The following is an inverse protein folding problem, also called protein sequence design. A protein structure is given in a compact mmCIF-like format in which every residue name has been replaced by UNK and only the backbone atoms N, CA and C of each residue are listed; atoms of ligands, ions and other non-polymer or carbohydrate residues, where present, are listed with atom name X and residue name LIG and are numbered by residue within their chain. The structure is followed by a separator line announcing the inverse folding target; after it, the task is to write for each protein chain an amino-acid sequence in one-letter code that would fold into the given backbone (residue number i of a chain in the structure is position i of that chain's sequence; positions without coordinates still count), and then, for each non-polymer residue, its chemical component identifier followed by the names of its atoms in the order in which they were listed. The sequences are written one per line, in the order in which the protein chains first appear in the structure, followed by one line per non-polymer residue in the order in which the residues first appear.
data_IF_071483391784
#
_entry.id   IF_071483391784
#
_cell.length_a   1.000
_cell.length_b   1.000
_cell.length_c   1.000
_cell.angle_alpha   90.00
_cell.angle_beta   90.00
_cell.angle_gamma   90.00
#
_symmetry.space_group_name_H-M   'P 1'
#
loop_
_entity.id
_entity.type
_entity.pdbx_description
1 polymer ?
#
# COMPACT_ATOMS: atom_id res chain seq x y z
N UNK A 1 -35.01 -21.73 -7.67
CA UNK A 1 -34.49 -20.46 -6.99
C UNK A 1 -35.20 -19.44 -7.84
N UNK A 2 -35.51 -18.19 -7.14
CA UNK A 2 -35.84 -17.25 -8.06
C UNK A 2 -34.28 -16.33 -8.26
N UNK A 3 -33.98 -16.27 -9.66
CA UNK A 3 -33.32 -15.55 -9.86
C UNK A 3 -33.41 -14.23 -10.01
N UNK A 4 -32.48 -13.73 -9.02
CA UNK A 4 -32.91 -12.12 -9.16
C UNK A 4 -32.79 -11.01 -10.51
N UNK A 5 -34.28 -10.54 -10.51
CA UNK A 5 -33.97 -9.39 -12.07
C UNK A 5 -32.48 -8.52 -11.84
N UNK A 6 -31.88 -8.63 -13.25
CA UNK A 6 -30.64 -8.15 -13.14
C UNK A 6 -30.79 -6.28 -13.25
N UNK A 7 -29.83 -5.71 -12.53
CA UNK A 7 -29.52 -4.51 -12.36
C UNK A 7 -29.27 -4.07 -14.16
N UNK A 8 -29.76 -3.35 -14.25
CA UNK A 8 -29.76 -3.09 -15.81
C UNK A 8 -28.99 -1.61 -15.67
N UNK A 9 -27.55 -1.23 -15.86
CA UNK A 9 -27.24 -0.08 -15.98
C UNK A 9 -27.45 0.92 -17.28
N UNK A 10 -27.98 1.70 -17.29
CA UNK A 10 -28.18 2.42 -18.90
C UNK A 10 -26.51 3.32 -19.31
N UNK A 11 -26.30 3.67 -20.71
CA UNK A 11 -25.10 4.39 -21.25
C UNK A 11 -24.55 5.24 -19.90
N UNK A 12 -25.51 6.31 -19.98
CA UNK A 12 -25.57 7.39 -18.93
C UNK A 12 -24.88 7.11 -17.77
N UNK A 13 -25.77 5.90 -16.99
CA UNK A 13 -25.13 5.33 -15.93
C UNK A 13 -23.54 4.70 -16.03
N UNK A 14 -23.30 3.85 -16.97
CA UNK A 14 -21.55 4.00 -17.08
C UNK A 14 -20.84 4.79 -16.64
N UNK A 15 -21.17 5.78 -17.73
CA UNK A 15 -20.72 7.06 -17.70
C UNK A 15 -19.99 7.89 -15.99
N UNK A 16 -20.74 7.63 -15.84
CA UNK A 16 -20.80 8.31 -14.57
C UNK A 16 -20.52 7.44 -13.52
N UNK A 17 -20.31 6.26 -13.10
CA UNK A 17 -19.63 5.31 -12.45
C UNK A 17 -18.05 5.06 -13.04
N UNK A 18 -18.21 5.36 -14.14
CA UNK A 18 -16.37 4.96 -14.70
C UNK A 18 -15.52 6.65 -14.19
N UNK A 19 -16.44 7.55 -14.70
CA UNK A 19 -15.76 8.95 -14.04
C UNK A 19 -15.72 9.14 -12.34
N UNK A 20 -16.44 8.59 -11.51
CA UNK A 20 -16.98 8.75 -10.27
C UNK A 20 -16.30 7.21 -9.39
N UNK A 21 -16.94 6.33 -9.00
CA UNK A 21 -15.84 5.24 -8.01
C UNK A 21 -15.31 4.49 -8.84
N UNK A 22 -15.48 4.42 -10.04
CA UNK A 22 -14.43 3.37 -10.89
C UNK A 22 -13.33 3.94 -11.95
N UNK A 23 -13.04 5.24 -11.33
CA UNK A 23 -12.41 5.78 -12.04
C UNK A 23 -10.87 5.13 -11.79
N UNK A 24 -10.41 4.28 -11.11
CA UNK A 24 -9.09 4.02 -11.14
C UNK A 24 -8.99 2.18 -12.41
N UNK A 25 -10.48 1.89 -12.72
CA UNK A 25 -10.45 0.71 -13.13
C UNK A 25 -10.30 1.37 -14.71
N UNK A 26 -9.17 0.21 -15.34
CA UNK A 26 -9.09 0.05 -17.03
C UNK A 26 -10.09 -0.51 -17.59
N UNK A 27 -10.31 -0.64 -18.81
CA UNK A 27 -11.11 -0.86 -19.53
C UNK A 27 -11.70 -2.26 -19.40
N UNK A 28 -10.78 -3.00 -19.36
CA UNK A 28 -10.63 -4.30 -18.89
C UNK A 28 -11.74 -5.13 -18.02
N UNK A 29 -11.15 -4.41 -16.68
CA UNK A 29 -11.75 -4.05 -15.01
C UNK A 29 -12.49 -3.52 -14.95
N UNK A 30 -13.23 -2.38 -15.58
CA UNK A 30 -14.51 -1.78 -16.34
C UNK A 30 -15.58 -2.72 -16.58
N UNK A 31 -15.15 -3.47 -17.87
CA UNK A 31 -16.02 -4.05 -18.26
C UNK A 31 -16.69 -5.64 -17.29
N UNK A 32 -15.95 -5.86 -16.64
CA UNK A 32 -15.26 -6.92 -16.06
C UNK A 32 -16.36 -6.92 -14.50
N UNK A 33 -16.12 -5.41 -13.95
CA UNK A 33 -17.12 -5.15 -12.77
C UNK A 33 -18.59 -5.03 -12.89
N UNK A 34 -18.79 -4.31 -14.47
CA UNK A 34 -20.04 -4.27 -14.88
C UNK A 34 -20.92 -5.77 -14.71
N UNK A 35 -20.80 -6.90 -15.51
CA UNK A 35 -20.31 -8.35 -15.52
C UNK A 35 -20.68 -8.64 -14.51
N UNK A 36 -19.96 -8.49 -13.41
CA UNK A 36 -20.25 -8.92 -11.76
C UNK A 36 -21.60 -8.32 -11.02
N UNK A 37 -21.64 -6.76 -11.44
CA UNK A 37 -22.82 -6.10 -10.81
C UNK A 37 -24.35 -6.89 -11.54
N UNK A 38 -24.27 -6.69 -12.99
CA UNK A 38 -25.08 -8.27 -13.28
C UNK A 38 -25.42 -9.28 -13.05
N UNK A 39 -23.95 -9.65 -12.71
CA UNK A 39 -24.56 -11.46 -12.41
C UNK A 39 -25.60 -11.38 -11.51
N UNK A 40 -24.26 -10.63 -10.03
CA UNK A 40 -25.22 -10.46 -8.47
C UNK A 40 -26.45 -9.74 -8.38
N UNK A 41 -26.56 -9.41 -9.55
CA UNK A 41 -27.80 -7.88 -9.40
C UNK A 41 -27.73 -6.84 -8.64
N UNK A 42 -26.16 -6.73 -8.55
CA UNK A 42 -26.03 -5.75 -6.92
C UNK A 42 -25.98 -4.18 -8.00
N UNK A 43 -26.12 -3.24 -6.83
CA UNK A 43 -26.38 -1.80 -7.56
C UNK A 43 -25.06 -1.06 -6.86
N UNK A 44 -24.37 -0.74 -7.66
CA UNK A 44 -23.02 -0.03 -7.56
C UNK A 44 -23.55 1.51 -7.17
N UNK A 45 -24.26 2.16 -7.17
CA UNK A 45 -24.69 3.62 -6.94
C UNK A 45 -24.85 3.07 -5.77
N UNK A 46 -25.48 2.38 -4.83
CA UNK A 46 -25.86 1.87 -3.86
C UNK A 46 -25.21 1.52 -3.03
N UNK A 47 -24.42 0.96 -3.40
CA UNK A 47 -22.69 0.49 -2.89
C UNK A 47 -22.70 -0.67 -2.17
N UNK A 48 -23.47 -1.63 -3.10
CA UNK A 48 -24.08 -3.27 -2.29
C UNK A 48 -22.32 -3.81 -3.00
N UNK A 49 -21.95 -3.37 -4.27
CA UNK A 49 -20.51 -4.28 -4.49
C UNK A 49 -19.94 -2.89 -5.12
N UNK A 50 -18.48 -2.69 -4.38
CA UNK A 50 -17.30 -2.17 -4.54
C UNK A 50 -16.39 -2.65 -5.20
N UNK A 51 -15.55 -2.19 -6.53
CA UNK A 51 -14.20 -2.75 -6.91
C UNK A 51 -12.62 -2.00 -6.04
N UNK A 52 -11.88 -3.19 -6.11
CA UNK A 52 -10.84 -2.67 -4.90
C UNK A 52 -10.04 -2.81 -6.15
N UNK A 53 -8.68 -2.43 -6.64
CA UNK A 53 -7.46 -2.27 -7.31
C UNK A 53 -6.21 -2.21 -6.61
N UNK A 54 -5.72 -3.18 -6.28
CA UNK A 54 -4.49 -3.47 -5.24
C UNK A 54 -3.02 -3.63 -6.43
N UNK A 55 -2.52 -2.36 -5.94
CA UNK A 55 -0.68 -2.85 -6.64
C UNK A 55 -0.91 -1.86 -8.02
N UNK A 56 -1.71 -0.83 -7.55
CA UNK A 56 -2.35 0.11 -8.61
C UNK A 56 -1.24 0.73 -9.67
N UNK A 57 0.00 1.31 -9.28
CA UNK A 57 0.91 1.85 -9.64
C UNK A 57 1.99 -0.10 -10.25
N UNK A 58 2.15 -0.68 -10.62
CA UNK A 58 2.58 -1.98 -10.83
C UNK A 58 1.79 -2.67 -11.68
N UNK A 59 1.90 -2.33 -13.06
CA UNK A 59 1.16 -3.62 -13.96
C UNK A 59 0.89 -4.87 -13.89
N UNK A 60 2.21 -5.25 -13.19
CA UNK A 60 2.60 -7.30 -13.54
C UNK A 60 2.21 -7.50 -12.05
N UNK A 61 1.65 -6.69 -10.42
CA UNK A 61 0.90 -6.98 -9.83
C UNK A 61 -0.30 -6.25 -9.50
N UNK A 62 -1.01 -5.78 -10.46
CA UNK A 62 -1.78 -4.90 -10.36
C UNK A 62 -3.24 -6.20 -10.35
N UNK A 63 -4.10 -6.05 -8.87
CA UNK A 63 -5.12 -6.88 -8.99
C UNK A 63 -6.48 -6.29 -8.95
N UNK A 64 -7.72 -5.99 -9.28
CA UNK A 64 -8.57 -6.09 -8.80
C UNK A 64 -9.21 -7.15 -8.48
N UNK A 65 -10.37 -7.18 -7.14
CA UNK A 65 -11.07 -8.00 -6.41
C UNK A 65 -12.44 -6.87 -6.67
N UNK A 66 -13.64 -7.88 -6.38
CA UNK A 66 -14.83 -7.30 -5.89
C UNK A 66 -15.09 -7.88 -4.70
N UNK A 67 -15.34 -6.51 -3.90
CA UNK A 67 -16.07 -6.16 -2.25
C UNK A 67 -17.44 -5.90 -2.17
N UNK A 68 -17.96 -7.35 -1.57
CA UNK A 68 -19.66 -7.07 -1.16
C UNK A 68 -19.56 -6.19 0.05
N UNK A 69 -20.48 -5.19 0.04
CA UNK A 69 -20.60 -4.71 1.29
C UNK A 69 -21.85 -6.13 1.97
N UNK A 70 -21.71 -5.34 3.36
CA UNK A 70 -23.13 -5.70 4.08
C UNK A 70 -24.37 -5.31 3.72
N UNK A 71 -24.91 -4.77 3.18
CA UNK A 71 -26.35 -4.35 2.47
C UNK A 71 -26.28 -5.00 1.43
N UNK A 72 -25.04 -5.47 0.31
CA UNK A 72 -25.35 -6.67 -0.67
C UNK A 72 -25.75 -7.93 -0.26
N UNK A 73 -24.72 -8.20 0.59
CA UNK A 73 -24.93 -9.55 1.55
C UNK A 73 -26.96 -9.71 1.86
N UNK A 74 -27.53 -8.65 2.17
CA UNK A 74 -28.38 -8.80 2.85
C UNK A 74 -29.62 -8.46 1.84
N UNK A 75 -29.39 -7.85 0.80
CA UNK A 75 -30.07 -7.94 -0.28
C UNK A 75 -30.21 -9.61 -1.23
N UNK A 76 -28.87 -10.08 -1.63
CA UNK A 76 -28.65 -11.37 -2.18
C UNK A 76 -29.75 -12.04 -1.29
N UNK A 77 -29.44 -12.01 0.16
CA UNK A 77 -30.13 -13.44 1.22
C UNK A 77 -31.44 -12.94 0.82
N UNK A 78 -32.09 -11.65 0.61
CA UNK A 78 -33.48 -11.60 0.95
C UNK A 78 -34.03 -11.71 -0.43
N UNK A 79 -33.30 -11.92 -1.32
CA UNK A 79 -33.98 -12.41 -2.73
C UNK A 79 -34.11 -13.94 -2.70
N UNK A 80 -33.32 -14.20 -2.07
CA UNK A 80 -33.73 -15.85 -1.79
C UNK A 80 -34.73 -16.37 -1.18
N UNK A 81 -36.29 -15.31 -0.73
CA UNK A 81 -37.24 -15.72 -0.09
C UNK A 81 -37.04 -16.51 1.29
N UNK A 82 -35.91 -17.10 1.81
CA UNK A 82 -36.10 -17.42 2.91
C UNK A 82 -34.77 -17.15 4.14
N UNK A 83 -34.63 -15.72 3.55
CA UNK A 83 -34.22 -14.81 5.08
C UNK A 83 -34.74 -14.29 5.66
N UNK A 84 -34.35 -14.42 6.83
CA UNK A 84 -34.67 -13.37 8.19
C UNK A 84 -33.48 -12.65 8.90
N UNK A 85 -33.99 -11.93 8.75
CA UNK A 85 -32.77 -11.16 9.58
C UNK A 85 -32.64 -11.02 11.13
N UNK A 86 -31.49 -10.98 11.59
CA UNK A 86 -31.06 -10.97 13.09
C UNK A 86 -32.34 -10.32 14.24
N UNK A 87 -33.01 -10.77 14.99
CA UNK A 87 -34.31 -10.40 15.91
C UNK A 87 -33.91 -10.00 17.75
N UNK A 88 -32.61 -10.42 17.67
CA UNK A 88 -32.04 -9.77 19.12
C UNK A 88 -30.57 -9.41 18.57
N UNK A 89 -29.90 -8.29 19.74
CA UNK A 89 -29.09 -8.14 19.92
C UNK A 89 -27.68 -9.11 19.14
N UNK A 90 -26.56 -8.79 19.10
CA UNK A 90 -25.08 -9.75 18.72
C UNK A 90 -25.06 -10.35 20.33
N UNK A 91 -24.44 -11.55 20.39
CA UNK A 91 -23.97 -11.72 21.51
C UNK A 91 -22.18 -11.57 21.66
N UNK A 92 -21.90 -10.72 22.52
CA UNK A 92 -20.50 -10.59 22.32
C UNK A 92 -19.95 -10.95 23.65
N UNK A 93 -18.73 -11.70 23.82
CA UNK A 93 -17.27 -11.75 24.89
C UNK A 93 -16.92 -10.58 25.22
N UNK A 94 -16.42 -10.11 26.34
CA UNK A 94 -14.95 -9.25 26.46
C UNK A 94 -14.83 -9.87 27.72
N UNK A 95 -12.93 -9.22 27.70
CA UNK A 95 -11.91 -9.68 28.35
C UNK A 95 -11.48 -8.15 28.90
N UNK A 96 -12.06 -7.57 29.83
CA UNK A 96 -10.68 -6.56 30.32
C UNK A 96 -9.23 -7.04 30.41
N UNK A 97 -8.97 -7.90 30.38
CA UNK A 97 -7.50 -8.03 30.04
C UNK A 97 -7.05 -8.25 29.39
N UNK A 98 -7.64 -8.11 28.50
CA UNK A 98 -7.26 -8.06 26.92
C UNK A 98 -7.61 -6.13 25.78
N UNK A 99 -7.92 -5.40 27.04
CA UNK A 99 -8.13 -3.63 27.17
C UNK A 99 -6.85 -3.71 26.73
N UNK A 100 -6.21 -2.92 25.61
CA UNK A 100 -5.54 -1.63 25.19
C UNK A 100 -5.55 -1.10 24.06
N UNK A 101 -5.03 -0.21 23.67
CA UNK A 101 -4.83 0.77 22.59
C UNK A 101 -5.21 0.34 21.30
N UNK A 102 -4.74 -1.20 21.00
CA UNK A 102 -5.45 -2.25 19.90
C UNK A 102 -6.55 -2.93 20.19
N UNK A 103 -7.28 -2.88 21.12
CA UNK A 103 -8.78 -3.34 21.45
C UNK A 103 -8.87 -2.46 22.29
N UNK A 104 -10.40 -1.21 22.15
CA UNK A 104 -9.83 -0.45 23.33
C UNK A 104 -11.06 -0.66 24.00
N UNK A 105 -12.37 -1.85 23.42
CA UNK A 105 -13.40 -2.20 24.37
C UNK A 105 -13.04 -3.51 25.09
N UNK A 106 -11.95 -4.32 24.74
CA UNK A 106 -11.58 -5.88 25.84
C UNK A 106 -12.39 -6.52 25.16
N UNK A 107 -13.18 -6.39 23.50
CA UNK A 107 -13.74 -7.65 23.28
C UNK A 107 -12.75 -8.87 22.74
N UNK A 108 -13.49 -9.83 22.84
CA UNK A 108 -13.02 -11.28 22.67
C UNK A 108 -13.43 -11.42 21.22
N UNK A 109 -14.96 -11.69 21.15
CA UNK A 109 -15.99 -12.38 20.21
C UNK A 109 -16.76 -11.64 19.78
N UNK A 110 -17.34 -12.07 19.27
CA UNK A 110 -18.86 -11.39 18.98
C UNK A 110 -20.16 -12.57 18.02
N UNK A 111 -21.18 -13.04 18.34
CA UNK A 111 -21.65 -13.98 17.62
C UNK A 111 -23.00 -13.43 17.57
N UNK A 112 -23.22 -13.83 15.97
CA UNK A 112 -24.40 -13.15 15.33
C UNK A 112 -25.35 -14.25 14.89
N UNK A 113 -26.79 -14.16 15.23
CA UNK A 113 -27.69 -15.27 14.80
C UNK A 113 -28.61 -14.81 13.79
N UNK A 114 -28.93 -15.16 12.65
CA UNK A 114 -29.70 -14.85 11.60
C UNK A 114 -30.85 -16.37 11.25
N UNK A 115 -31.77 -16.16 10.41
CA UNK A 115 -32.44 -17.56 10.42
C UNK A 115 -33.06 -17.52 8.86
N UNK A 116 -32.30 -18.54 8.52
CA UNK A 116 -32.73 -19.32 7.33
C UNK A 116 -34.00 -20.60 7.37
N UNK A 117 -34.82 -20.18 5.69
CA UNK A 117 -35.79 -21.25 5.97
C UNK A 117 -35.85 -22.64 5.17
N UNK A 118 -35.91 -23.73 5.63
CA UNK A 118 -35.87 -25.19 4.42
C UNK A 118 -36.56 -25.55 3.40
N UNK A 119 -36.91 -26.27 2.87
CA UNK A 119 -38.30 -26.17 1.65
C UNK A 119 -38.91 -26.92 2.38
N UNK A 120 -39.42 -26.97 3.96
CA UNK A 120 -40.44 -27.70 4.18
C UNK A 120 -41.01 -26.36 5.42
N UNK A 121 -40.78 -24.80 5.04
CA UNK A 121 -40.68 -23.90 5.71
C UNK A 121 -40.59 -24.03 6.90
N UNK A 122 -39.54 -24.64 7.42
CA UNK A 122 -39.05 -24.43 8.47
C UNK A 122 -37.95 -23.32 8.81
N UNK A 123 -38.09 -22.94 10.22
CA UNK A 123 -37.06 -21.51 10.07
C UNK A 123 -35.57 -22.14 11.25
N UNK A 124 -34.50 -22.38 10.90
CA UNK A 124 -33.45 -22.90 11.24
C UNK A 124 -32.32 -21.46 12.07
N UNK A 125 -31.93 -21.42 12.99
CA UNK A 125 -30.77 -20.32 13.34
C UNK A 125 -29.62 -21.05 12.76
N UNK A 126 -28.93 -20.01 11.75
CA UNK A 126 -27.91 -19.64 11.44
C UNK A 126 -26.60 -18.71 12.08
N UNK A 127 -25.72 -19.28 12.44
CA UNK A 127 -25.02 -18.67 13.63
C UNK A 127 -23.84 -17.95 12.68
N UNK A 128 -23.10 -16.73 13.06
CA UNK A 128 -21.22 -16.82 12.36
C UNK A 128 -21.07 -15.51 13.73
N UNK A 129 -19.28 -16.05 13.81
CA UNK A 129 -18.58 -15.55 14.95
C UNK A 129 -17.67 -15.16 14.55
N UNK A 130 -17.27 -13.90 14.75
CA UNK A 130 -15.93 -13.40 14.58
C UNK A 130 -14.88 -12.90 15.66
N UNK A 131 -14.09 -13.26 15.55
CA UNK A 131 -12.68 -12.95 16.76
C UNK A 131 -12.10 -11.67 16.76
N UNK A 132 -11.91 -11.01 17.71
CA UNK A 132 -11.08 -9.63 17.83
C UNK A 132 -9.80 -9.89 16.68
N UNK A 133 -9.12 -10.44 17.12
CA UNK A 133 -7.37 -10.97 16.75
C UNK A 133 -7.41 -11.37 15.63
N UNK A 134 -8.36 -11.61 14.73
CA UNK A 134 -8.99 -12.31 13.75
C UNK A 134 -9.03 -10.96 12.36
N UNK A 135 -9.80 -10.18 12.83
CA UNK A 135 -10.73 -9.09 12.20
C UNK A 135 -10.02 -7.87 12.47
N UNK A 136 -9.58 -7.33 13.71
CA UNK A 136 -9.24 -5.67 13.56
C UNK A 136 -8.18 -5.41 13.13
N UNK A 137 -8.07 -5.25 11.77
CA UNK A 137 -6.53 -4.63 11.26
C UNK A 137 -5.78 -3.82 11.97
N UNK A 138 -5.05 -3.50 12.29
CA UNK A 138 -3.67 -2.75 12.52
C UNK A 138 -3.12 -1.86 11.28
N UNK A 139 -2.96 -0.75 11.47
CA UNK A 139 -2.23 0.24 10.28
C UNK A 139 -1.27 0.68 10.90
N UNK A 140 0.04 0.85 9.92
CA UNK A 140 1.12 1.93 9.94
C UNK A 140 0.77 3.12 10.76
N UNK A 141 1.86 3.04 12.07
CA UNK A 141 1.46 4.96 12.62
C UNK A 141 3.44 5.12 12.19
N UNK A 142 2.74 6.47 11.33
CA UNK A 142 4.03 7.11 10.84
C UNK A 142 4.05 8.26 11.64
N UNK A 143 5.66 8.48 12.36
CA UNK A 143 6.29 9.51 13.21
C UNK A 143 7.44 10.06 12.78
N UNK A 144 8.36 11.16 12.64
CA UNK A 144 9.24 11.75 12.41
C UNK A 144 10.36 11.10 13.41
N UNK A 145 11.74 10.74 12.12
CA UNK A 145 12.79 10.02 12.80
C UNK A 145 13.26 11.68 13.79
N UNK A 146 13.60 11.58 15.26
CA UNK A 146 14.15 12.63 16.05
C UNK A 146 16.00 12.50 15.36
N UNK A 147 16.53 11.81 15.15
CA UNK A 147 17.93 11.71 14.39
C UNK A 147 18.00 12.45 13.14
N UNK A 148 17.24 12.08 12.09
CA UNK A 148 17.21 12.11 10.60
C UNK A 148 15.61 13.38 10.44
N UNK A 149 15.12 13.19 10.81
CA UNK A 149 13.93 14.05 10.33
C UNK A 149 13.05 13.56 9.32
N UNK A 150 13.44 12.30 9.31
CA UNK A 150 12.63 11.60 7.84
C UNK A 150 11.29 10.67 8.37
N UNK A 151 10.20 10.60 7.74
CA UNK A 151 9.38 9.89 7.75
C UNK A 151 9.60 8.57 8.49
N UNK A 152 9.09 7.66 9.27
CA UNK A 152 9.74 6.06 9.89
C UNK A 152 8.64 5.59 10.28
N UNK A 153 8.21 4.47 10.10
CA UNK A 153 6.84 3.60 10.88
C UNK A 153 7.58 3.68 12.19
N UNK A 154 6.71 4.58 13.34
CA UNK A 154 6.93 4.06 14.84
C UNK A 154 6.12 3.18 15.83
N UNK A 155 5.06 2.67 14.84
CA UNK A 155 4.66 1.57 15.78
C UNK A 155 3.43 1.12 14.38
N UNK A 156 2.22 0.00 15.34
CA UNK A 156 1.05 -0.23 14.42
C UNK A 156 0.10 0.44 15.74
N UNK A 157 -1.38 0.61 15.18
CA UNK A 157 -2.47 1.50 15.60
C UNK A 157 -3.60 0.84 15.05
N UNK A 158 -4.37 0.85 15.92
CA UNK A 158 -6.06 0.27 15.58
C UNK A 158 -6.31 1.56 14.10
N UNK A 159 -7.22 0.60 13.01
CA UNK A 159 -7.35 1.22 12.16
C UNK A 159 -8.88 2.42 12.49
N UNK A 160 -9.20 3.82 12.20
CA UNK A 160 -9.71 4.52 12.90
C UNK A 160 -11.39 4.46 13.02
N UNK A 161 -11.80 3.22 11.99
CA UNK A 161 -13.11 3.08 12.05
C UNK A 161 -13.30 1.84 12.92
N UNK A 162 -12.35 0.98 13.40
CA UNK A 162 -12.40 -0.10 14.60
C UNK A 162 -12.14 0.87 15.55
N UNK A 163 -11.38 1.85 15.75
CA UNK A 163 -11.09 2.44 17.13
C UNK A 163 -12.41 3.34 17.65
N UNK A 164 -13.16 3.77 16.70
CA UNK A 164 -14.31 4.47 17.17
C UNK A 164 -15.47 3.41 17.16
N UNK A 165 -15.45 2.60 16.71
CA UNK A 165 -17.04 1.79 16.62
C UNK A 165 -16.54 0.14 16.39
N UNK A 166 -15.81 -0.30 17.30
CA UNK A 166 -15.81 -1.18 17.91
C UNK A 166 -16.42 -2.97 17.33
N UNK A 167 -17.51 -2.77 18.09
CA UNK A 167 -18.60 -3.00 18.29
C UNK A 167 -19.02 -3.27 16.93
N UNK A 168 -19.43 -2.45 15.97
CA UNK A 168 -20.04 -2.47 15.03
C UNK A 168 -19.36 -3.51 13.56
N UNK A 169 -17.92 -2.97 13.82
CA UNK A 169 -16.87 -3.70 13.18
C UNK A 169 -17.19 -4.87 13.01
N UNK A 170 -16.94 -5.70 14.91
CA UNK A 170 -16.45 -6.75 14.41
C UNK A 170 -18.35 -7.36 14.45
N UNK A 171 -18.98 -7.23 14.65
CA UNK A 171 -20.54 -7.45 14.36
C UNK A 171 -20.98 -7.78 13.31
N UNK A 172 -20.43 -6.54 12.29
CA UNK A 172 -20.60 -6.75 10.63
C UNK A 172 -20.40 -8.11 10.14
N UNK A 173 -18.36 -8.73 10.63
CA UNK A 173 -17.94 -9.42 10.25
C UNK A 173 -18.56 -10.66 10.57
N UNK A 174 -19.11 -10.88 11.83
CA UNK A 174 -20.25 -11.97 12.11
C UNK A 174 -21.23 -12.08 11.38
N UNK A 175 -21.85 -11.25 11.04
CA UNK A 175 -23.15 -11.11 10.18
C UNK A 175 -22.86 -11.46 8.88
N UNK A 176 -21.62 -11.09 8.10
CA UNK A 176 -21.53 -11.80 7.07
C UNK A 176 -21.16 -13.50 6.55
N UNK A 177 -20.20 -13.65 8.19
CA UNK A 177 -20.35 -15.33 8.50
C UNK A 177 -21.68 -15.92 8.58
N UNK A 178 -22.24 -15.18 8.85
CA UNK A 178 -23.70 -16.17 8.92
C UNK A 178 -24.46 -16.31 8.17
N UNK A 179 -24.38 -15.22 7.29
CA UNK A 179 -24.89 -14.90 5.69
C UNK A 179 -24.10 -16.18 4.22
N UNK A 180 -23.01 -15.60 5.03
CA UNK A 180 -21.85 -17.54 4.21
C UNK A 180 -22.50 -18.80 4.75
N UNK A 181 -22.54 -18.62 5.56
CA UNK A 181 -23.09 -20.34 6.21
C UNK A 181 -24.56 -20.51 5.94
N UNK A 182 -25.75 -19.72 5.73
CA UNK A 182 -26.83 -19.65 5.79
C UNK A 182 -27.02 -20.08 3.84
N UNK A 183 -26.39 -19.20 3.17
CA UNK A 183 -26.36 -19.33 1.73
C UNK A 183 -25.44 -19.27 1.24
N UNK A 184 -24.30 -20.35 1.22
CA UNK A 184 -22.99 -20.54 0.69
C UNK A 184 -22.68 -20.52 -1.03
N UNK A 185 -24.11 -21.25 -1.46
CA UNK A 185 -23.75 -21.38 -3.13
C UNK A 185 -24.34 -19.50 -3.62
N UNK A 186 -24.67 -18.73 -2.86
CA UNK A 186 -25.30 -17.28 -3.28
C UNK A 186 -24.19 -16.36 -2.82
N UNK A 187 -23.19 -16.60 -1.96
CA UNK A 187 -21.96 -15.83 -1.81
C UNK A 187 -20.44 -16.78 -2.13
N UNK A 188 -20.69 -17.58 -2.65
CA UNK A 188 -19.56 -18.07 -3.63
C UNK A 188 -18.49 -17.53 -4.36
N UNK A 189 -17.47 -17.94 -3.78
CA UNK A 189 -16.50 -16.80 -4.93
C UNK A 189 -16.63 -15.14 -4.78
N UNK A 190 -17.58 -14.82 -3.49
CA UNK A 190 -17.67 -13.17 -3.47
C UNK A 190 -16.30 -13.39 -1.95
N UNK A 191 -16.07 -12.04 -1.90
CA UNK A 191 -14.79 -11.45 -0.71
C UNK A 191 -15.67 -10.74 -0.25
N UNK A 192 -15.82 -10.36 1.35
CA UNK A 192 -16.50 -9.48 1.89
C UNK A 192 -15.80 -8.25 2.72
N UNK A 193 -15.93 -7.18 3.18
CA UNK A 193 -15.21 -5.67 3.45
C UNK A 193 -14.72 -6.80 4.51
N UNK A 194 -14.76 -7.35 5.33
CA UNK A 194 -14.70 -8.10 6.68
C UNK A 194 -13.15 -8.49 6.32
N UNK A 195 -12.87 -9.32 5.02
CA UNK A 195 -11.81 -10.48 4.44
C UNK A 195 -10.40 -9.18 3.95
N UNK A 196 -11.41 -8.29 3.47
CA UNK A 196 -10.26 -7.68 2.63
C UNK A 196 -9.74 -6.40 3.18
N UNK A 197 -10.41 -5.88 4.76
CA UNK A 197 -9.24 -5.03 5.47
C UNK A 197 -8.57 -5.30 5.87
N UNK A 198 -8.21 -6.35 6.59
CA UNK A 198 -6.40 -6.70 7.00
C UNK A 198 -5.73 -6.64 5.05
N UNK A 199 -6.31 -7.27 3.89
CA UNK A 199 -5.35 -7.14 2.69
C UNK A 199 -5.09 -5.79 2.44
N UNK A 200 -6.37 -4.59 2.62
CA UNK A 200 -6.27 -3.63 2.23
C UNK A 200 -5.30 -2.65 2.73
N UNK A 201 -5.12 -3.04 4.39
CA UNK A 201 -4.03 -2.36 5.41
C UNK A 201 -2.35 -2.82 4.97
N UNK A 202 -2.72 -3.68 4.81
CA UNK A 202 -1.17 -4.19 4.41
C UNK A 202 -1.08 -4.20 3.08
N UNK A 203 -1.87 -3.84 1.74
CA UNK A 203 -1.14 -3.83 0.42
C UNK A 203 -1.14 -1.98 0.54
N UNK A 204 -1.81 -1.29 1.58
CA UNK A 204 -1.52 0.32 1.88
C UNK A 204 -0.24 0.10 2.46
N UNK A 205 0.24 -0.22 3.44
CA UNK A 205 0.95 -0.39 4.29
C UNK A 205 2.61 -0.76 3.20
N UNK A 206 2.59 -1.76 2.67
CA UNK A 206 3.24 -1.81 1.46
C UNK A 206 4.08 -1.15 0.75
N UNK A 207 2.43 -0.49 -0.13
CA UNK A 207 3.01 0.97 -1.02
C UNK A 207 3.43 1.91 -0.19
N UNK A 208 3.13 2.30 0.74
CA UNK A 208 3.99 3.38 1.73
C UNK A 208 5.32 3.39 1.67
N UNK A 209 5.58 2.02 2.04
CA UNK A 209 7.02 1.79 2.39
C UNK A 209 7.56 1.88 1.34
N UNK A 210 7.18 1.37 0.35
CA UNK A 210 8.05 0.98 -1.12
C UNK A 210 8.15 2.69 -1.64
N UNK A 211 7.28 3.66 -1.33
CA UNK A 211 7.20 4.55 -1.93
C UNK A 211 8.42 5.91 -0.71
N UNK A 212 8.76 5.84 0.80
CA UNK A 212 9.29 6.37 1.70
C UNK A 212 10.95 5.56 0.97
N UNK A 213 10.95 4.39 1.04
CA UNK A 213 12.34 3.43 0.21
C UNK A 213 12.56 4.57 -1.35
N UNK A 214 11.59 4.86 -2.08
CA UNK A 214 12.07 5.58 -3.46
C UNK A 214 12.39 6.71 -2.99
N UNK A 215 11.41 7.16 -1.97
CA UNK A 215 12.01 9.05 -1.77
C UNK A 215 13.41 9.15 -0.60
N UNK A 216 13.28 8.41 -0.42
CA UNK A 216 15.09 8.38 0.36
C UNK A 216 15.56 8.04 -0.37
N UNK A 217 15.39 6.96 -1.64
CA UNK A 217 16.94 6.56 -2.60
C UNK A 217 16.99 8.23 -3.71
N UNK A 218 15.61 9.32 -3.94
CA UNK A 218 16.19 9.73 -4.81
C UNK A 218 16.62 11.26 -3.68
N UNK A 219 16.32 11.20 -2.78
CA UNK A 219 17.28 12.53 -2.00
C UNK A 219 18.84 11.62 -1.49
N UNK A 220 19.18 10.77 -1.20
CA UNK A 220 20.42 9.65 -1.34
C UNK A 220 21.45 10.07 -2.85
N UNK A 221 20.66 10.07 -3.84
CA UNK A 221 20.73 10.20 -5.14
C UNK A 221 20.89 11.73 -5.24
N UNK A 222 19.62 12.77 -4.46
CA UNK A 222 20.34 13.85 -5.00
C UNK A 222 21.67 14.90 -4.26
N UNK A 223 21.25 13.91 -2.97
CA UNK A 223 22.73 14.47 -2.40
C UNK A 223 23.94 14.45 -2.81
N UNK A 224 24.19 12.78 -3.72
CA UNK A 224 25.48 13.00 -4.09
C UNK A 224 25.35 13.58 -5.77
N UNK A 225 24.30 14.09 -6.15
CA UNK A 225 23.92 14.50 -7.51
C UNK A 225 25.25 15.77 -7.68
N UNK A 226 25.58 16.22 -8.36
CA UNK A 226 26.85 17.15 -8.62
C UNK A 226 28.17 16.98 -7.98
N UNK A 227 28.45 15.84 -7.13
CA UNK A 227 29.16 15.51 -6.26
C UNK A 227 30.10 14.51 -7.08
N UNK A 228 31.65 14.64 -6.81
CA UNK A 228 32.28 13.45 -7.30
C UNK A 228 33.51 12.72 -6.39
N UNK A 229 33.41 11.57 -6.18
CA UNK A 229 34.33 10.46 -5.04
C UNK A 229 36.02 10.77 -5.27
N UNK A 230 36.63 11.65 -4.64
CA UNK A 230 37.94 11.77 -4.66
C UNK A 230 39.02 11.45 -3.63
N UNK A 231 40.34 10.32 -3.34
CA UNK A 231 40.93 9.85 -2.40
C UNK A 231 41.99 10.50 -2.31
N UNK A 232 42.26 11.18 -1.82
CA UNK A 232 43.43 12.22 -1.46
C UNK A 232 44.58 11.51 -0.52
N UNK A 233 44.46 10.31 -0.15
CA UNK A 233 45.25 9.88 0.85
C UNK A 233 44.60 9.73 2.46
N UNK A 234 43.51 10.17 2.63
CA UNK A 234 42.86 10.51 4.03
C UNK A 234 41.56 9.52 4.34
N UNK A 235 41.09 8.79 2.59
CA UNK A 235 39.95 8.12 2.67
C UNK A 235 38.69 9.20 0.99
N UNK A 236 38.29 8.25 1.21
CA UNK A 236 37.39 8.81 0.16
C UNK A 236 36.18 10.35 0.55
N UNK A 237 36.61 11.46 0.08
CA UNK A 237 36.25 12.89 0.18
C UNK A 237 34.94 12.87 -1.09
N UNK A 238 33.74 13.28 -0.46
CA UNK A 238 32.69 13.50 -1.85
C UNK A 238 33.13 15.25 -2.02
N UNK A 239 33.05 15.62 -3.25
CA UNK A 239 33.83 16.74 -4.14
C UNK A 239 32.53 17.52 -4.88
N UNK A 240 32.43 18.80 -4.32
CA UNK A 240 31.17 19.27 -5.61
C UNK A 240 32.15 19.10 -7.04
N UNK A 241 31.30 19.02 -8.07
CA UNK A 241 32.01 18.96 -9.66
C UNK A 241 32.77 20.13 -9.99
N UNK A 242 32.04 21.15 -9.86
CA UNK A 242 33.00 22.55 -9.52
C UNK A 242 33.47 23.40 -9.19
N UNK A 243 34.09 22.82 -7.77
CA UNK A 243 35.28 22.50 -6.83
C UNK A 243 36.52 21.59 -6.61
N UNK A 244 36.09 20.26 -8.27
CA UNK A 244 37.10 19.26 -8.29
C UNK A 244 38.36 20.05 -8.60
N UNK A 245 38.49 20.65 -9.30
CA UNK A 245 40.01 21.25 -9.57
C UNK A 245 40.72 21.80 -8.39
N UNK A 246 39.66 22.89 -7.75
CA UNK A 246 40.70 23.84 -6.31
C UNK A 246 41.30 22.63 -5.42
N UNK A 247 39.94 21.39 -5.22
CA UNK A 247 40.47 20.26 -4.58
C UNK A 247 41.91 19.70 -4.70
N UNK A 248 42.11 19.37 -6.02
CA UNK A 248 43.08 18.80 -6.80
C UNK A 248 44.26 19.49 -6.92
N UNK A 249 44.40 21.10 -7.02
CA UNK A 249 45.37 21.51 -6.55
C UNK A 249 46.05 21.98 -5.24
N UNK A 250 44.80 21.91 -4.27
CA UNK A 250 45.16 22.10 -2.88
C UNK A 250 45.74 20.64 -2.34
N UNK A 251 45.63 19.94 -2.51
CA UNK A 251 45.42 18.29 -2.13
C UNK A 251 46.33 17.50 -2.73
N UNK A 252 46.71 17.65 -3.96
CA UNK A 252 47.64 17.16 -4.72
C UNK A 252 48.62 17.45 -5.43
N UNK A 253 48.80 18.29 -6.24
CA UNK A 253 49.70 19.45 -7.15
C UNK A 253 50.28 20.41 -6.02
N UNK A 254 49.45 21.10 -5.31
CA UNK A 254 50.51 22.06 -4.12
C UNK A 254 51.11 21.31 -3.19
N UNK A 255 51.19 20.03 -2.89
CA UNK A 255 51.45 18.99 -2.01
C UNK A 255 52.22 18.51 -2.68
N UNK A 256 52.44 17.99 -3.34
CA UNK A 256 53.67 16.93 -4.25
C UNK A 256 54.38 17.27 -5.15
N UNK A 257 54.11 18.30 -5.26
CA UNK A 257 54.73 19.39 -6.20
C UNK A 257 56.00 18.93 -6.79
N UNK A 258 57.36 18.31 -5.59
CA UNK A 258 58.45 17.51 -6.05
C UNK A 258 58.07 16.48 -5.68
N UNK A 259 57.33 15.56 -5.99
CA UNK A 259 57.32 14.16 -6.73
C UNK A 259 56.37 13.90 -7.30
N UNK A 260 56.37 13.80 -8.64
CA UNK A 260 55.49 13.78 -9.33
C UNK A 260 55.24 12.51 -9.96
N UNK A 261 55.51 11.32 -9.49
CA UNK A 261 55.19 9.96 -9.03
C UNK A 261 53.72 9.79 -8.09
N UNK A 262 54.17 10.43 -7.49
CA UNK A 262 52.56 10.57 -6.56
C UNK A 262 51.27 11.26 -7.48
N UNK A 263 51.62 12.03 -7.64
CA UNK A 263 50.36 12.57 -8.60
C UNK A 263 50.12 11.79 -9.76
N UNK A 264 50.64 11.26 -10.32
CA UNK A 264 50.59 10.19 -11.11
C UNK A 264 49.57 9.40 -10.73
N UNK A 265 50.13 8.63 -9.53
CA UNK A 265 49.47 7.42 -8.87
C UNK A 265 48.20 7.64 -8.45
N UNK A 266 48.10 9.03 -7.68
CA UNK A 266 46.68 9.73 -7.52
C UNK A 266 45.61 9.56 -8.75
N UNK A 267 46.57 10.32 -9.68
CA UNK A 267 45.46 10.04 -10.82
C UNK A 267 44.57 8.91 -11.49
N UNK A 268 46.02 8.01 -11.17
CA UNK A 268 45.40 6.67 -12.27
C UNK A 268 44.34 5.98 -11.61
N UNK A 269 44.74 6.02 -9.91
CA UNK A 269 43.70 5.68 -8.76
C UNK A 269 42.32 6.42 -8.62
N UNK A 270 42.65 7.51 -9.39
CA UNK A 270 41.23 8.44 -9.17
C UNK A 270 40.86 8.61 -10.77
N UNK A 271 41.22 7.55 -11.46
CA UNK A 271 40.37 7.57 -13.23
C UNK A 271 39.08 7.90 -13.64
N UNK A 272 38.16 6.24 -13.01
CA UNK A 272 36.98 6.46 -12.53
C UNK A 272 36.03 7.68 -12.54
N UNK A 273 36.59 8.66 -11.42
CA UNK A 273 36.13 9.79 -11.36
C UNK A 273 35.98 11.05 -12.00
N UNK A 274 37.64 11.01 -12.28
CA UNK A 274 37.79 12.43 -13.43
C UNK A 274 37.05 12.12 -14.97
N UNK A 275 37.06 10.57 -15.06
CA UNK A 275 35.94 10.41 -15.96
C UNK A 275 34.23 10.95 -16.09
N UNK A 276 34.02 10.71 -14.63
CA UNK A 276 32.67 11.41 -14.03
C UNK A 276 32.47 12.46 -14.55
N UNK A 277 33.69 13.34 -13.45
CA UNK A 277 33.99 14.97 -13.91
C UNK A 277 33.76 15.39 -15.10
N UNK A 278 34.30 14.82 -16.00
CA UNK A 278 34.57 15.05 -17.31
C UNK A 278 33.04 15.01 -18.31
N UNK A 279 32.47 14.29 -17.61
CA UNK A 279 30.74 14.41 -18.31
C UNK A 279 29.84 15.78 -17.45
N UNK A 280 30.23 16.05 -16.17
CA UNK A 280 29.80 17.11 -15.45
C UNK A 280 30.26 18.48 -15.44
N UNK A 281 31.34 18.48 -15.43
CA UNK A 281 32.34 19.72 -15.72
C UNK A 281 33.65 19.54 -16.26
N UNK A 282 33.03 19.53 -17.90
CA UNK A 282 34.44 19.69 -18.51
C UNK A 282 35.38 20.58 -18.55
N UNK A 283 35.22 21.96 -18.42
CA UNK A 283 36.32 22.91 -18.30
C UNK A 283 37.23 22.71 -16.96
N UNK A 284 36.84 22.43 -15.91
CA UNK A 284 37.42 21.43 -15.03
C UNK A 284 38.24 20.22 -14.88
N UNK A 285 37.68 19.39 -15.61
CA UNK A 285 38.31 18.07 -16.44
C UNK A 285 39.62 18.70 -16.77
N UNK A 286 38.90 19.57 -17.92
CA UNK A 286 40.20 19.69 -19.49
C UNK A 286 41.37 21.04 -18.33
N UNK A 287 40.93 21.39 -17.49
CA UNK A 287 42.08 22.19 -16.52
C UNK A 287 42.72 21.08 -15.90
N UNK A 288 42.66 20.14 -15.28
CA UNK A 288 42.92 19.15 -14.78
C UNK A 288 44.17 18.44 -15.62
N UNK A 289 43.76 18.01 -16.70
CA UNK A 289 44.01 17.26 -17.74
C UNK A 289 45.17 18.11 -18.18
N UNK A 290 45.39 19.34 -18.61
CA UNK A 290 46.25 20.19 -18.80
C UNK A 290 47.74 19.61 -17.87
N UNK A 291 46.81 20.34 -16.56
CA UNK A 291 48.01 19.92 -15.44
C UNK A 291 48.89 18.54 -15.40
N UNK A 292 47.83 17.58 -15.43
CA UNK A 292 48.57 16.04 -15.47
C UNK A 292 49.54 16.04 -16.37
N UNK A 293 49.51 16.22 -18.05
CA UNK A 293 49.86 16.88 -18.94
C UNK A 293 51.39 17.37 -18.60
N UNK A 294 51.30 18.29 -18.08
CA UNK A 294 52.80 19.10 -17.83
C UNK A 294 53.44 18.59 -16.49
N UNK A 295 52.63 17.63 -16.07
CA UNK A 295 53.42 16.67 -14.36
C UNK A 295 54.16 15.61 -15.50
N UNK A 296 53.82 14.79 -16.10
CA UNK A 296 54.11 13.89 -16.93
C UNK A 296 55.76 14.70 -18.21
N UNK A 297 55.49 15.56 -18.23
CA UNK A 297 56.78 16.60 -19.15
C UNK A 297 57.37 16.69 -18.13
N UNK A 298 57.76 16.54 -17.16
CA UNK A 298 58.39 17.37 -16.05
C UNK A 298 59.71 15.58 -15.88
#
# INVERSE_FOLDING_TARGET
MNVPAPVRINSSGLDILRRGHCRKLNNQEFDEFVRACENYGLDPFRKQIIPIVFNEGNQQKRKMEFIITRDGYRVIASRCGNYRPKSKPAAFTYDDALRNDHNPAGIVSVMVELYWQDNNSQWHPVAGEAYWEEFAPLENEWGDDPQSGRRKVVGKKLSANWAKMPRVMLEKCAESGALRAGWPEQFAGLYGEEEMAKVIAEDVAASELAELGRTQRLEKTMQFKNKVAFNFGEGVQYVECGKAHDAWMENVFHKHRENPQIILTMRDQSREALRYLSVQDKNAALDLKAQFERVEAR
#
